data_IF_986829380464
#
_entry.id   IF_986829380464
#
_cell.length_a   1.000
_cell.length_b   1.000
_cell.length_c   1.000
_cell.angle_alpha   90.00
_cell.angle_beta   90.00
_cell.angle_gamma   90.00
#
_symmetry.space_group_name_H-M   'P 1'
#
loop_
_entity.id
_entity.type
_entity.pdbx_description
1 polymer ?
#
# COMPACT_ATOMS: atom_id res chain seq x y z
N UNK A 1 5.81 38.31 -38.29
CA UNK A 1 6.02 40.06 -38.49
C UNK A 1 7.08 39.87 -37.73
N UNK A 2 8.26 39.76 -38.66
CA UNK A 2 9.93 40.45 -38.10
C UNK A 2 9.78 41.62 -37.93
N UNK A 3 10.59 42.20 -37.08
CA UNK A 3 10.27 43.72 -36.80
C UNK A 3 12.26 44.06 -36.91
N UNK A 4 12.39 44.47 -38.00
CA UNK A 4 13.80 45.20 -38.57
C UNK A 4 14.13 46.72 -37.87
N UNK A 5 14.99 46.15 -37.05
CA UNK A 5 15.65 47.73 -36.17
C UNK A 5 16.93 48.13 -36.75
N UNK A 6 16.12 49.67 -37.46
CA UNK A 6 17.48 50.17 -38.42
C UNK A 6 18.40 50.96 -37.21
N UNK A 7 18.23 50.97 -35.91
CA UNK A 7 19.18 52.14 -35.42
C UNK A 7 19.79 51.25 -34.48
N UNK A 8 20.81 51.80 -33.85
CA UNK A 8 22.07 51.04 -33.30
C UNK A 8 21.48 51.22 -31.48
N UNK A 9 21.00 49.95 -31.27
CA UNK A 9 20.90 49.14 -29.96
C UNK A 9 21.70 49.39 -29.19
N UNK A 10 21.46 50.73 -28.25
CA UNK A 10 22.52 51.70 -26.77
C UNK A 10 22.45 50.45 -25.78
N UNK A 11 21.12 50.28 -25.76
CA UNK A 11 21.12 49.35 -24.23
C UNK A 11 19.68 48.07 -24.50
N UNK A 12 20.12 47.10 -23.90
CA UNK A 12 18.63 46.10 -23.72
C UNK A 12 17.94 45.81 -22.58
N UNK A 13 17.03 45.56 -22.25
CA UNK A 13 16.43 44.83 -20.72
C UNK A 13 15.71 43.69 -21.27
N UNK A 14 15.91 43.05 -20.77
CA UNK A 14 15.52 41.80 -20.78
C UNK A 14 14.59 41.97 -19.76
N UNK A 15 12.43 41.90 -19.91
CA UNK A 15 11.92 41.65 -18.69
C UNK A 15 11.81 40.76 -18.31
N UNK A 16 12.99 40.39 -16.81
CA UNK A 16 12.64 39.48 -16.20
C UNK A 16 11.32 38.72 -15.77
N UNK A 17 11.23 37.58 -16.00
CA UNK A 17 9.62 36.96 -15.39
C UNK A 17 9.94 37.32 -13.96
N UNK A 18 8.57 38.33 -13.07
CA UNK A 18 9.02 37.43 -11.77
C UNK A 18 8.60 36.44 -11.35
N UNK A 19 9.56 35.86 -9.99
CA UNK A 19 9.62 34.76 -10.19
C UNK A 19 7.97 33.99 -9.70
N UNK A 20 7.35 33.62 -9.78
CA UNK A 20 5.98 33.05 -9.31
C UNK A 20 6.50 32.47 -8.13
N UNK A 21 5.49 32.36 -7.12
CA UNK A 21 5.83 31.95 -6.15
C UNK A 21 6.08 30.45 -5.79
N UNK A 22 6.37 29.84 -4.89
CA UNK A 22 6.87 28.95 -5.34
C UNK A 22 5.53 27.80 -4.86
N UNK A 23 4.76 26.90 -5.77
CA UNK A 23 3.69 25.98 -5.78
C UNK A 23 3.41 25.64 -4.54
N UNK A 24 1.82 25.77 -4.13
CA UNK A 24 1.68 25.00 -2.33
C UNK A 24 2.12 23.69 -2.86
N UNK A 25 2.09 23.32 -1.75
CA UNK A 25 2.22 21.54 -1.33
C UNK A 25 0.72 21.02 -1.22
N UNK A 26 0.30 20.30 -2.29
CA UNK A 26 -0.60 19.18 -2.43
C UNK A 26 -0.32 18.09 -2.14
N UNK A 27 -0.63 17.14 -1.32
CA UNK A 27 -0.34 15.77 -1.31
C UNK A 27 -0.95 15.17 -2.57
N UNK A 28 -0.42 14.22 -3.07
CA UNK A 28 -0.82 13.68 -4.70
C UNK A 28 -1.68 12.05 -3.98
N UNK A 29 -1.20 11.65 -2.97
CA UNK A 29 -2.37 10.67 -2.25
C UNK A 29 -3.75 11.22 -1.89
N UNK A 30 -4.03 12.47 -1.21
CA UNK A 30 -5.34 12.98 -0.85
C UNK A 30 -5.63 13.66 -1.85
N UNK A 31 -4.96 14.41 -2.65
CA UNK A 31 -5.85 15.34 -4.45
C UNK A 31 -7.05 14.59 -4.34
N UNK A 32 -8.04 15.15 -4.74
CA UNK A 32 -9.16 14.44 -5.57
C UNK A 32 -9.36 14.51 -6.35
N UNK A 33 -9.76 13.65 -7.07
CA UNK A 33 -10.32 13.12 -8.22
C UNK A 33 -11.21 13.43 -8.94
N UNK A 34 -11.85 14.19 -9.59
CA UNK A 34 -13.15 15.06 -9.64
C UNK A 34 -13.88 14.00 -10.52
N UNK A 35 -13.35 13.12 -11.42
CA UNK A 35 -13.87 12.37 -12.19
C UNK A 35 -12.62 11.19 -13.06
N UNK A 36 -13.82 10.24 -13.18
CA UNK A 36 -12.28 9.20 -13.75
C UNK A 36 -11.92 10.00 -15.37
N UNK A 37 -10.65 10.17 -15.52
CA UNK A 37 -10.45 10.19 -17.50
C UNK A 37 -10.93 9.59 -18.07
N UNK A 38 -10.76 10.43 -19.28
CA UNK A 38 -11.46 9.73 -20.68
C UNK A 38 -10.52 9.02 -21.09
N UNK A 39 -10.51 7.52 -22.09
CA UNK A 39 -9.31 6.84 -22.51
C UNK A 39 -8.84 5.49 -21.49
N UNK A 40 -7.69 5.54 -22.23
CA UNK A 40 -7.06 4.14 -21.69
C UNK A 40 -6.61 4.26 -20.41
N UNK A 41 -6.65 3.17 -19.05
CA UNK A 41 -5.84 3.14 -18.15
C UNK A 41 -5.02 1.85 -17.86
N UNK A 42 -3.83 1.73 -17.45
CA UNK A 42 -3.69 0.61 -17.00
C UNK A 42 -4.52 -0.28 -15.91
N UNK A 43 -4.74 -1.88 -16.10
CA UNK A 43 -5.55 -2.10 -15.52
C UNK A 43 -4.60 -3.65 -15.01
N UNK A 44 -5.15 -3.95 -13.47
CA UNK A 44 -4.74 -5.23 -13.38
C UNK A 44 -6.30 -6.49 -13.12
N UNK A 45 -5.98 -7.70 -13.86
CA UNK A 45 -7.61 -8.01 -13.68
C UNK A 45 -7.12 -9.41 -13.27
N UNK A 46 -7.50 -9.94 -11.90
CA UNK A 46 -7.24 -10.64 -11.09
C UNK A 46 -8.67 -11.87 -11.05
N UNK A 47 -8.49 -13.07 -11.24
CA UNK A 47 -9.45 -14.12 -11.00
C UNK A 47 -9.47 -14.57 -9.46
N UNK A 48 -10.41 -14.41 -8.58
CA UNK A 48 -10.06 -14.83 -7.15
C UNK A 48 -11.02 -15.61 -7.45
N UNK A 49 -10.87 -17.14 -6.52
CA UNK A 49 -11.84 -18.05 -6.15
C UNK A 49 -11.05 -18.40 -4.47
N UNK A 50 -12.67 -18.50 -4.34
CA UNK A 50 -12.69 -18.44 -2.72
C UNK A 50 -13.81 -19.60 -2.18
N UNK A 51 -14.19 -20.07 -1.29
CA UNK A 51 -14.82 -21.19 -0.77
C UNK A 51 -15.49 -20.80 0.65
N UNK A 52 -16.68 -20.25 0.25
CA UNK A 52 -17.80 -20.19 1.79
C UNK A 52 -18.86 -21.02 1.50
N UNK A 53 -20.05 -20.69 2.36
CA UNK A 53 -21.12 -21.49 2.55
C UNK A 53 -22.09 -22.17 1.41
N UNK A 54 -21.85 -21.31 0.48
CA UNK A 54 -22.59 -21.70 -0.87
C UNK A 54 -21.77 -22.75 -1.97
N UNK A 55 -20.30 -23.05 -1.36
CA UNK A 55 -19.50 -23.72 -1.98
C UNK A 55 -18.51 -22.80 -3.06
N UNK A 56 -17.69 -23.31 -3.95
CA UNK A 56 -17.14 -22.67 -4.64
C UNK A 56 -17.25 -21.48 -5.19
N UNK A 57 -16.81 -20.33 -5.15
CA UNK A 57 -16.81 -19.24 -6.44
C UNK A 57 -16.05 -18.59 -7.01
N UNK A 58 -16.18 -18.09 -8.06
CA UNK A 58 -14.86 -17.63 -8.86
C UNK A 58 -15.58 -16.30 -9.35
N UNK A 59 -15.25 -15.27 -9.17
CA UNK A 59 -15.18 -13.80 -9.39
C UNK A 59 -13.84 -13.32 -10.40
N UNK A 60 -13.96 -12.27 -11.44
CA UNK A 60 -13.10 -11.65 -11.78
C UNK A 60 -13.00 -9.78 -11.25
N UNK A 61 -11.79 -9.28 -10.44
CA UNK A 61 -11.87 -7.76 -10.23
C UNK A 61 -10.48 -7.30 -11.29
N UNK A 62 -11.37 -5.97 -11.39
CA UNK A 62 -9.83 -5.24 -12.31
C UNK A 62 -10.06 -3.83 -11.49
N UNK A 63 -8.75 -3.35 -11.29
CA UNK A 63 -8.06 -2.48 -10.82
C UNK A 63 -7.53 -2.01 -11.25
N UNK A 64 -7.86 -0.67 -12.24
CA UNK A 64 -6.94 0.50 -13.01
C UNK A 64 -6.32 1.46 -12.23
N UNK A 65 -5.50 1.96 -12.53
CA UNK A 65 -4.33 3.05 -11.99
C UNK A 65 -4.16 3.91 -12.68
N UNK A 66 -4.23 5.47 -12.17
CA UNK A 66 -3.47 6.48 -12.92
C UNK A 66 -2.55 7.20 -12.41
N UNK A 67 -1.56 7.94 -12.95
CA UNK A 67 -0.45 8.63 -13.04
C UNK A 67 -1.42 10.01 -12.17
N UNK A 68 -1.09 10.32 -10.99
CA UNK A 68 -1.35 11.57 -10.39
C UNK A 68 -0.38 12.41 -9.76
N UNK A 69 -0.39 13.59 -10.48
CA UNK A 69 0.22 14.84 -9.77
C UNK A 69 0.49 15.17 -9.01
N UNK A 70 1.57 16.07 -7.57
CA UNK A 70 1.30 16.64 -6.40
C UNK A 70 2.60 17.49 -6.64
N UNK A 71 2.62 18.15 -5.47
CA UNK A 71 3.48 18.99 -5.03
C UNK A 71 4.26 18.22 -3.97
N UNK A 72 5.14 17.85 -3.18
CA UNK A 72 6.17 17.72 -1.91
C UNK A 72 7.44 18.71 -1.73
N UNK A 73 7.61 19.31 -0.93
CA UNK A 73 8.36 20.08 0.16
C UNK A 73 9.06 21.21 -1.29
N UNK A 74 7.38 21.69 -2.54
CA UNK A 74 8.13 22.70 -3.09
C UNK A 74 7.72 21.60 -4.54
N UNK A 75 8.31 20.74 -4.72
CA UNK A 75 8.30 19.80 -6.03
C UNK A 75 7.78 19.04 -6.85
N UNK A 76 7.55 19.33 -7.89
CA UNK A 76 6.91 18.56 -8.41
C UNK A 76 7.06 16.85 -8.10
N UNK A 77 5.78 16.26 -7.78
CA UNK A 77 6.37 15.02 -7.64
C UNK A 77 4.38 14.50 -8.77
N UNK A 78 4.95 12.86 -8.79
CA UNK A 78 3.81 12.43 -9.84
C UNK A 78 4.24 10.66 -8.83
N UNK A 79 2.58 10.43 -8.67
CA UNK A 79 2.64 8.62 -8.04
C UNK A 79 1.98 8.11 -8.62
N UNK A 80 1.57 6.79 -8.37
CA UNK A 80 0.69 6.10 -9.19
C UNK A 80 -0.45 5.90 -8.23
N UNK A 81 -1.62 6.21 -8.28
CA UNK A 81 -3.34 5.32 -7.72
C UNK A 81 -4.04 4.61 -8.24
N UNK A 82 -4.56 3.69 -7.15
CA UNK A 82 -6.07 3.37 -8.21
C UNK A 82 -6.79 3.99 -8.08
N UNK A 83 -7.34 4.12 -9.02
CA UNK A 83 -8.38 4.81 -9.15
C UNK A 83 -10.31 4.21 -9.46
N UNK A 84 -9.99 3.38 -9.80
CA UNK A 84 -11.68 2.74 -10.24
C UNK A 84 -11.70 0.83 -10.06
N UNK A 85 -11.94 0.19 -9.82
CA UNK A 85 -13.02 -0.97 -9.45
C UNK A 85 -13.88 -1.74 -9.83
N UNK A 86 -13.62 -2.73 -10.79
CA UNK A 86 -14.33 -3.19 -11.69
C UNK A 86 -15.22 -4.49 -11.30
N UNK A 87 -16.30 -5.17 -11.37
CA UNK A 87 -16.49 -6.33 -11.29
C UNK A 87 -17.31 -6.60 -12.98
N UNK A 88 -16.41 -7.42 -13.64
CA UNK A 88 -17.15 -8.01 -14.75
C UNK A 88 -18.40 -9.09 -14.65
N UNK A 89 -19.30 -8.98 -13.87
CA UNK A 89 -20.06 -9.67 -13.45
C UNK A 89 -21.48 -9.80 -13.89
N UNK A 90 -22.18 -11.11 -14.77
CA UNK A 90 -23.16 -10.42 -15.17
C UNK A 90 -24.59 -9.68 -14.52
N UNK A 91 -24.77 -8.67 -15.24
CA UNK A 91 -25.55 -7.42 -14.57
C UNK A 91 -26.98 -7.64 -13.81
N UNK A 92 -27.40 -8.84 -13.54
CA UNK A 92 -29.17 -8.58 -13.12
C UNK A 92 -29.25 -9.60 -12.32
N UNK A 93 -28.56 -10.45 -11.40
CA UNK A 93 -28.88 -10.59 -10.45
C UNK A 93 -28.47 -9.99 -8.83
N UNK A 94 -29.46 -10.23 -8.21
CA UNK A 94 -29.70 -9.35 -6.94
C UNK A 94 -28.57 -9.17 -6.11
N UNK A 95 -27.29 -10.58 -6.07
CA UNK A 95 -26.63 -10.59 -5.61
C UNK A 95 -24.95 -9.71 -5.99
N UNK A 96 -25.71 -9.49 -7.23
CA UNK A 96 -24.23 -8.43 -7.91
C UNK A 96 -24.84 -7.08 -7.72
N UNK A 97 -25.90 -6.93 -7.40
CA UNK A 97 -26.33 -5.16 -7.08
C UNK A 97 -25.33 -4.71 -6.01
N UNK A 98 -25.37 -5.23 -5.02
CA UNK A 98 -24.75 -5.09 -3.78
C UNK A 98 -23.08 -5.20 -3.91
N UNK A 99 -22.27 -6.12 -4.95
CA UNK A 99 -21.02 -5.89 -5.14
C UNK A 99 -21.02 -4.37 -6.43
N UNK A 100 -21.51 -4.26 -7.36
CA UNK A 100 -21.59 -3.37 -8.20
C UNK A 100 -21.82 -2.21 -7.56
N UNK A 101 -22.50 -2.16 -6.23
CA UNK A 101 -22.69 -0.77 -5.49
C UNK A 101 -21.32 -0.25 -4.70
N UNK A 102 -20.82 -1.56 -3.88
CA UNK A 102 -19.47 -1.95 -3.06
C UNK A 102 -18.28 -1.06 -4.33
N UNK A 103 -18.17 -1.50 -5.46
CA UNK A 103 -17.19 -1.19 -6.40
C UNK A 103 -16.94 0.10 -6.79
N UNK A 104 -18.36 0.78 -7.29
CA UNK A 104 -18.56 2.40 -7.29
C UNK A 104 -17.83 3.20 -6.24
N UNK A 105 -18.64 2.51 -4.95
CA UNK A 105 -18.35 3.21 -3.82
C UNK A 105 -17.08 3.20 -3.56
N UNK A 106 -16.25 2.10 -3.45
CA UNK A 106 -14.64 2.29 -3.30
C UNK A 106 -13.59 2.67 -4.98
N UNK A 107 -14.55 2.98 -5.71
CA UNK A 107 -13.80 4.06 -7.12
C UNK A 107 -13.70 5.30 -6.70
N UNK A 108 -14.76 5.74 -5.55
CA UNK A 108 -15.15 6.73 -5.26
C UNK A 108 -14.34 7.73 -4.36
N UNK A 109 -14.01 6.61 -3.26
CA UNK A 109 -12.93 6.07 -2.18
C UNK A 109 -11.47 6.70 -2.58
N UNK A 110 -10.71 5.42 -3.58
CA UNK A 110 -9.64 5.71 -4.24
C UNK A 110 -9.69 6.64 -4.77
N UNK A 111 -10.54 7.75 -5.70
CA UNK A 111 -10.70 9.12 -6.33
C UNK A 111 -10.68 10.16 -5.13
N UNK A 112 -11.02 9.81 -3.86
CA UNK A 112 -10.78 10.84 -2.74
C UNK A 112 -9.75 10.87 -2.17
N UNK A 113 -8.68 9.79 -2.42
CA UNK A 113 -7.51 9.60 -1.39
C UNK A 113 -7.69 8.97 -0.38
N UNK A 114 -8.90 7.88 -0.26
CA UNK A 114 -9.15 7.55 0.96
C UNK A 114 -9.39 5.94 0.94
N UNK A 115 -9.04 4.76 0.09
CA UNK A 115 -9.44 4.07 -0.45
C UNK A 115 -8.86 2.95 0.23
N UNK A 116 -7.53 2.91 1.08
CA UNK A 116 -6.75 2.15 1.86
C UNK A 116 -7.81 2.05 3.16
N UNK A 117 -8.10 3.18 3.86
CA UNK A 117 -9.20 2.76 5.04
C UNK A 117 -10.51 2.22 4.69
N UNK A 118 -11.09 2.70 3.58
CA UNK A 118 -12.48 1.97 2.67
C UNK A 118 -11.81 0.11 2.66
N UNK A 119 -10.69 0.00 1.94
CA UNK A 119 -10.42 -1.80 2.04
C UNK A 119 -10.29 -2.31 3.67
N UNK A 120 -9.79 -1.48 4.56
CA UNK A 120 -9.26 -2.02 5.92
C UNK A 120 -10.69 -1.77 6.28
N UNK A 121 -11.73 -1.10 6.25
CA UNK A 121 -13.20 -1.50 7.22
C UNK A 121 -13.71 -1.97 6.21
N UNK A 122 -13.95 -2.38 5.05
CA UNK A 122 -14.32 -3.57 4.23
C UNK A 122 -14.10 -4.88 4.80
N UNK A 123 -12.38 -5.14 4.89
CA UNK A 123 -12.29 -6.51 5.57
C UNK A 123 -12.63 -6.62 6.93
N UNK A 124 -13.49 -6.11 7.78
CA UNK A 124 -14.35 -5.83 8.80
C UNK A 124 -15.40 -6.18 8.63
N UNK A 125 -16.26 -6.75 7.23
CA UNK A 125 -17.42 -6.90 7.22
C UNK A 125 -17.95 -7.87 7.47
N UNK A 126 -18.50 -8.90 8.51
CA UNK A 126 -18.95 -10.03 8.95
C UNK A 126 -20.18 -10.70 8.74
N UNK A 127 -20.23 -11.61 8.02
CA UNK A 127 -21.51 -11.99 8.07
C UNK A 127 -21.81 -13.59 8.73
N UNK A 128 -23.42 -13.98 8.70
CA UNK A 128 -23.56 -15.47 9.81
C UNK A 128 -23.38 -16.65 8.73
N UNK A 129 -23.03 -16.48 7.35
CA UNK A 129 -23.16 -18.06 6.88
C UNK A 129 -21.61 -18.70 7.36
N UNK A 130 -20.66 -18.07 8.16
CA UNK A 130 -19.58 -18.46 8.46
C UNK A 130 -18.44 -18.40 7.64
N UNK A 131 -17.33 -18.64 7.81
CA UNK A 131 -15.81 -17.80 7.17
C UNK A 131 -15.61 -18.50 5.87
N UNK A 132 -14.90 -17.62 4.91
CA UNK A 132 -14.78 -17.95 3.90
C UNK A 132 -13.53 -18.19 3.64
N UNK A 133 -12.74 -19.12 3.03
CA UNK A 133 -11.18 -19.21 2.63
C UNK A 133 -11.31 -19.06 1.25
N UNK A 134 -9.60 -17.60 1.38
CA UNK A 134 -9.64 -17.02 0.22
C UNK A 134 -8.18 -16.95 0.51
N UNK A 135 -7.45 -17.25 -0.65
CA UNK A 135 -5.59 -16.69 -0.91
C UNK A 135 -4.98 -17.90 0.13
N UNK A 136 -3.84 -17.43 0.58
CA UNK A 136 -2.78 -17.78 1.16
C UNK A 136 -1.84 -16.61 1.91
N UNK A 137 -1.54 -16.96 3.04
CA UNK A 137 -0.52 -15.76 3.83
C UNK A 137 0.69 -15.67 3.69
N UNK A 138 1.68 -15.30 3.95
CA UNK A 138 2.81 -14.99 3.48
C UNK A 138 3.78 -16.37 4.26
N UNK A 139 3.55 -17.29 4.90
CA UNK A 139 3.75 -18.55 5.65
C UNK A 139 3.10 -19.25 4.47
N UNK A 140 2.45 -19.09 3.63
CA UNK A 140 1.53 -20.36 3.21
C UNK A 140 0.49 -20.84 3.07
N UNK A 141 0.04 -20.38 4.69
CA UNK A 141 -1.05 -21.39 5.10
C UNK A 141 -2.68 -20.54 4.65
N UNK A 142 -3.80 -21.82 4.09
CA UNK A 142 -5.15 -20.66 3.96
C UNK A 142 -5.24 -19.83 4.97
N UNK A 143 -5.91 -18.56 4.04
CA UNK A 143 -6.49 -17.39 4.86
C UNK A 143 -7.96 -17.48 4.65
N UNK A 144 -8.96 -17.16 6.16
CA UNK A 144 -9.66 -17.41 6.72
C UNK A 144 -10.60 -16.13 6.94
N UNK A 145 -11.85 -15.39 6.01
CA UNK A 145 -12.35 -14.48 5.99
C UNK A 145 -13.97 -14.68 6.69
N UNK A 146 -13.86 -13.62 7.20
CA UNK A 146 -15.35 -12.87 8.31
C UNK A 146 -16.92 -12.92 7.63
N UNK A 147 -16.52 -12.44 5.68
CA UNK A 147 -17.76 -12.62 4.69
C UNK A 147 -16.59 -12.83 3.80
N UNK A 148 -17.65 -12.76 2.73
CA UNK A 148 -17.41 -12.67 1.23
C UNK A 148 -16.86 -11.35 0.85
N UNK A 149 -17.21 -10.41 1.45
CA UNK A 149 -17.00 -8.90 0.93
C UNK A 149 -15.61 -8.65 1.44
N UNK A 150 -15.13 -9.55 3.02
CA UNK A 150 -14.05 -8.75 3.29
C UNK A 150 -12.74 -10.10 2.90
N UNK A 151 -13.28 -11.31 1.87
CA UNK A 151 -12.45 -11.79 1.23
C UNK A 151 -12.04 -11.21 0.34
N UNK A 152 -12.74 -10.53 -1.02
CA UNK A 152 -12.63 -9.62 -1.82
C UNK A 152 -12.03 -8.65 -1.47
N UNK A 153 -12.07 -7.80 -0.57
CA UNK A 153 -11.64 -6.50 -0.16
C UNK A 153 -9.75 -6.93 0.30
N UNK A 154 -9.86 -7.92 0.55
CA UNK A 154 -8.74 -8.73 1.28
C UNK A 154 -7.88 -8.64 -0.13
N UNK A 155 -8.78 -9.62 -1.19
CA UNK A 155 -8.10 -10.09 -2.55
C UNK A 155 -7.35 -8.40 -3.50
N UNK A 156 -8.21 -7.68 -3.33
CA UNK A 156 -7.94 -6.14 -3.94
C UNK A 156 -6.62 -5.59 -3.15
N UNK A 157 -6.42 -5.95 -1.62
CA UNK A 157 -5.43 -5.27 -0.85
C UNK A 157 -4.00 -5.97 -1.47
N UNK A 158 -4.07 -7.39 -1.73
CA UNK A 158 -3.35 -8.18 -2.40
C UNK A 158 -2.43 -7.20 -3.85
N UNK A 159 -3.63 -6.95 -4.44
CA UNK A 159 -3.59 -6.33 -5.77
C UNK A 159 -2.86 -5.38 -5.23
N UNK A 160 -3.05 -4.28 -4.83
CA UNK A 160 -2.75 -2.77 -4.21
C UNK A 160 -0.83 -3.07 -4.10
N UNK A 161 -1.11 -4.23 -2.84
CA UNK A 161 0.24 -4.80 -2.68
C UNK A 161 1.31 -5.09 -3.24
N UNK A 162 0.77 -5.43 -4.49
CA UNK A 162 1.21 -6.35 -5.34
C UNK A 162 1.95 -5.15 -6.82
N UNK A 163 1.08 -3.93 -6.74
CA UNK A 163 1.42 -2.86 -7.18
C UNK A 163 2.09 -1.71 -6.37
N UNK A 164 2.90 -2.32 -5.23
CA UNK A 164 3.09 -1.65 -4.93
C UNK A 164 2.35 0.14 -3.91
N UNK A 165 1.36 -0.15 -3.95
CA UNK A 165 0.64 1.18 -3.43
C UNK A 165 0.28 0.79 -1.94
N UNK A 166 -0.10 -0.51 -1.32
CA UNK A 166 -0.07 -0.75 0.01
C UNK A 166 1.05 -1.51 0.54
N UNK A 167 1.69 -1.60 1.88
CA UNK A 167 2.21 -2.35 2.56
C UNK A 167 1.80 -4.13 2.39
N UNK A 168 2.54 -4.81 3.13
CA UNK A 168 2.31 -6.22 3.39
C UNK A 168 0.70 -6.79 3.98
N UNK A 169 0.93 -5.48 4.97
CA UNK A 169 -0.21 -5.62 5.94
C UNK A 169 -1.39 -4.60 5.96
N UNK A 170 -1.15 -4.31 4.64
CA UNK A 170 -2.52 -3.21 3.64
C UNK A 170 -2.60 -2.05 4.19
N UNK A 171 -1.59 -1.31 4.90
CA UNK A 171 -1.03 0.01 5.56
C UNK A 171 -0.93 0.69 4.40
N UNK A 172 -1.23 2.45 4.23
CA UNK A 172 -0.95 3.41 3.01
C UNK A 172 0.97 3.52 3.01
N UNK A 173 1.68 3.07 1.73
CA UNK A 173 2.81 2.95 1.68
C UNK A 173 3.28 4.87 1.65
N UNK A 174 4.22 5.24 2.48
CA UNK A 174 4.51 6.87 2.10
C UNK A 174 4.37 7.08 1.28
N UNK A 175 4.31 8.52 1.02
CA UNK A 175 4.28 9.33 -0.27
C UNK A 175 5.50 9.37 -1.32
N UNK A 176 6.71 9.58 -0.17
CA UNK A 176 7.96 9.52 -0.96
C UNK A 176 9.03 8.19 -1.45
N UNK A 177 8.34 7.36 -1.28
CA UNK A 177 8.20 5.85 -1.47
C UNK A 177 7.75 5.14 -2.98
N UNK A 178 6.11 5.79 -3.23
CA UNK A 178 5.25 6.10 -3.62
C UNK A 178 6.07 6.65 -5.22
N UNK A 179 6.56 7.80 -5.40
CA UNK A 179 7.10 8.78 -5.77
C UNK A 179 7.97 7.74 -6.49
N UNK A 180 9.11 7.29 -5.81
CA UNK A 180 10.57 7.05 -6.05
C UNK A 180 10.06 5.32 -6.58
N UNK A 181 9.14 4.70 -6.35
CA UNK A 181 8.30 3.44 -7.21
C UNK A 181 8.09 3.60 -8.75
N UNK A 182 7.57 5.09 -8.71
CA UNK A 182 6.99 5.40 -10.14
C UNK A 182 8.12 5.85 -10.75
N UNK A 183 8.85 6.83 -10.54
CA UNK A 183 10.37 7.44 -10.98
C UNK A 183 11.14 6.07 -11.74
N UNK A 184 11.56 5.33 -10.46
CA UNK A 184 12.22 3.98 -11.12
C UNK A 184 11.13 2.80 -12.37
N UNK A 185 9.96 3.35 -12.69
CA UNK A 185 9.16 2.02 -13.02
C UNK A 185 9.58 3.26 -14.68
N UNK A 186 9.36 4.29 -14.29
CA UNK A 186 9.03 5.34 -15.83
C UNK A 186 10.67 5.61 -16.23
N UNK A 187 11.59 5.26 -15.68
CA UNK A 187 13.17 5.73 -16.01
C UNK A 187 13.77 4.03 -16.55
N UNK A 188 13.51 3.27 -15.72
CA UNK A 188 13.87 2.09 -16.06
C UNK A 188 12.57 0.86 -16.85
N UNK A 189 11.63 1.29 -16.82
CA UNK A 189 10.50 0.09 -17.22
C UNK A 189 10.09 -0.89 -16.75
N UNK A 190 11.16 -0.97 -15.37
CA UNK A 190 10.82 -2.70 -14.16
C UNK A 190 9.75 -1.81 -13.27
N UNK A 191 8.81 -2.60 -12.86
CA UNK A 191 7.86 -2.30 -12.10
C UNK A 191 8.27 -2.35 -10.84
N UNK A 192 8.12 -2.07 -9.68
CA UNK A 192 8.25 -2.56 -8.18
C UNK A 192 8.08 -3.88 -8.15
N UNK A 193 8.69 -4.70 -7.48
CA UNK A 193 8.10 -6.43 -7.16
C UNK A 193 8.12 -6.36 -5.85
N UNK A 194 6.90 -7.14 -5.02
CA UNK A 194 7.19 -7.36 -4.02
C UNK A 194 8.30 -8.42 -3.47
N UNK A 195 9.00 -7.92 -2.09
CA UNK A 195 9.53 -9.16 -1.84
C UNK A 195 9.51 -10.65 -1.80
N UNK A 196 10.39 -11.39 -1.98
CA UNK A 196 10.00 -13.11 -2.14
C UNK A 196 10.06 -13.39 -0.50
N UNK A 197 9.26 -14.70 -0.32
CA UNK A 197 8.87 -14.79 1.15
C UNK A 197 10.67 -15.08 1.76
N UNK A 198 11.52 -15.46 0.83
CA UNK A 198 12.43 -15.51 1.66
C UNK A 198 13.67 -14.55 1.99
N UNK A 199 13.54 -13.07 1.42
CA UNK A 199 13.92 -11.89 1.60
C UNK A 199 13.02 -11.34 2.52
N UNK A 200 11.41 -11.42 2.85
CA UNK A 200 10.99 -10.97 3.93
C UNK A 200 11.63 -11.99 5.28
N UNK A 201 11.40 -13.17 5.31
CA UNK A 201 11.89 -13.77 6.41
C UNK A 201 13.42 -13.45 6.70
N UNK A 202 14.27 -13.26 6.16
CA UNK A 202 15.70 -12.56 6.22
C UNK A 202 15.66 -11.31 6.84
N UNK A 203 14.84 -9.98 6.19
CA UNK A 203 14.57 -9.09 6.87
C UNK A 203 13.53 -8.94 8.04
N UNK A 204 12.76 -9.72 8.31
CA UNK A 204 12.76 -9.97 9.86
C UNK A 204 13.03 -10.27 10.50
N UNK A 205 14.15 -11.34 10.33
CA UNK A 205 15.34 -12.22 10.84
C UNK A 205 16.41 -11.15 11.37
N UNK A 206 16.33 -10.05 9.84
CA UNK A 206 17.73 -8.86 10.48
C UNK A 206 17.17 -7.96 11.60
N UNK A 207 15.21 -7.64 11.51
CA UNK A 207 15.17 -6.49 12.15
C UNK A 207 14.86 -7.03 13.59
N UNK A 208 14.73 -8.37 13.75
CA UNK A 208 14.84 -8.69 15.39
C UNK A 208 15.95 -9.05 15.54
N UNK A 209 17.01 -9.00 14.87
CA UNK A 209 18.38 -8.99 15.37
C UNK A 209 19.08 -7.75 15.46
N UNK A 210 18.68 -6.37 15.03
CA UNK A 210 18.73 -5.12 15.01
C UNK A 210 18.08 -4.77 15.89
N UNK A 211 16.88 -4.73 16.63
CA UNK A 211 15.79 -4.56 17.76
C UNK A 211 16.41 -5.14 18.95
N UNK A 212 17.88 -6.02 18.71
CA UNK A 212 18.22 -6.24 19.83
C UNK A 212 17.86 -7.21 21.00
N UNK A 213 18.60 -7.75 21.23
CA UNK A 213 17.68 -9.46 22.13
C UNK A 213 17.16 -8.79 23.59
N UNK A 214 16.17 -8.82 24.41
CA UNK A 214 16.22 -9.16 25.64
C UNK A 214 17.23 -7.92 26.42
N UNK A 215 17.03 -6.85 26.98
CA UNK A 215 18.47 -5.47 27.13
C UNK A 215 18.87 -6.77 28.31
N UNK A 216 20.10 -6.96 27.35
CA UNK A 216 21.03 -7.50 28.69
C UNK A 216 21.71 -6.68 30.33
N UNK A 217 20.86 -7.24 30.68
CA UNK A 217 21.65 -6.11 32.14
C UNK A 217 22.61 -6.79 33.21
N UNK A 218 23.59 -7.70 32.34
CA UNK A 218 24.50 -8.22 33.45
C UNK A 218 24.80 -9.58 32.63
N UNK A 219 26.12 -10.04 33.87
CA UNK A 219 26.29 -11.93 33.41
C UNK A 219 26.18 -12.50 34.68
N UNK A 220 25.54 -13.63 34.29
CA UNK A 220 25.23 -14.70 35.59
C UNK A 220 26.41 -15.12 36.14
N UNK A 221 26.41 -15.07 37.62
CA UNK A 221 27.62 -15.31 38.52
C UNK A 221 27.46 -16.64 38.72
N UNK A 222 26.54 -17.67 38.03
CA UNK A 222 26.72 -19.32 38.38
C UNK A 222 27.62 -19.89 36.58
N UNK A 223 26.74 -19.15 35.84
CA UNK A 223 27.52 -19.80 34.70
C UNK A 223 27.99 -18.96 33.50
N UNK A 224 28.20 -17.43 33.89
CA UNK A 224 29.07 -16.65 33.01
C UNK A 224 27.63 -16.24 31.83
N UNK A 225 26.31 -16.75 32.26
CA UNK A 225 25.51 -16.38 30.73
C UNK A 225 25.04 -15.15 30.83
N UNK A 226 24.61 -15.03 29.41
CA UNK A 226 23.38 -12.89 29.87
C UNK A 226 22.29 -13.07 30.70
N UNK A 227 22.16 -12.20 31.47
CA UNK A 227 21.28 -11.64 32.22
C UNK A 227 20.47 -10.73 31.16
N UNK A 228 19.06 -11.24 31.71
CA UNK A 228 17.79 -10.57 31.26
C UNK A 228 17.07 -10.23 31.80
N UNK A 229 16.35 -9.16 31.62
CA UNK A 229 15.00 -8.42 32.49
C UNK A 229 13.96 -8.89 32.46
N UNK A 230 13.19 -9.98 33.02
CA UNK A 230 11.85 -10.70 33.20
C UNK A 230 11.44 -10.71 34.46
N UNK A 231 10.13 -9.78 34.08
CA UNK A 231 9.26 -9.52 35.00
C UNK A 231 9.86 -8.13 36.39
N UNK A 232 10.68 -7.54 35.61
CA UNK A 232 11.58 -6.78 36.50
C UNK A 232 12.72 -7.17 37.38
N UNK A 233 13.77 -8.60 37.30
CA UNK A 233 14.14 -9.02 37.71
C UNK A 233 15.16 -9.69 36.44
N UNK A 234 16.42 -9.21 36.97
CA UNK A 234 17.42 -10.23 36.00
C UNK A 234 17.82 -11.31 36.14
N UNK A 235 17.32 -12.24 34.90
CA UNK A 235 17.24 -13.99 35.04
C UNK A 235 17.88 -14.07 33.44
N UNK A 236 18.99 -15.48 33.88
CA UNK A 236 19.88 -15.82 33.07
C UNK A 236 19.20 -17.10 32.61
N UNK A 237 18.25 -16.33 31.40
CA UNK A 237 17.20 -17.44 30.93
C UNK A 237 17.68 -18.13 29.67
N UNK A 238 18.46 -18.21 28.68
CA UNK A 238 19.18 -18.75 27.88
C UNK A 238 20.43 -19.75 28.77
N UNK A 239 20.75 -19.87 29.91
CA UNK A 239 22.18 -20.68 31.12
C UNK A 239 21.20 -21.58 31.79
N UNK A 240 21.77 -21.03 32.95
CA UNK A 240 21.29 -22.16 33.99
C UNK A 240 20.17 -21.54 34.85
N UNK A 241 19.37 -20.83 34.17
CA UNK A 241 18.22 -20.57 34.98
C UNK A 241 18.18 -19.60 36.37
N UNK A 242 19.33 -18.95 37.02
CA UNK A 242 19.46 -18.27 38.28
C UNK A 242 18.76 -16.60 37.76
N UNK A 243 18.07 -16.39 38.99
CA UNK A 243 17.05 -15.20 39.15
C UNK A 243 17.68 -14.37 40.29
N UNK A 244 17.91 -13.34 39.76
CA UNK A 244 17.90 -12.18 41.14
C UNK A 244 16.92 -12.47 42.64
N UNK A 245 16.04 -12.44 42.03
CA UNK A 245 14.62 -12.61 42.55
C UNK A 245 14.02 -13.33 42.97
N UNK A 246 14.69 -14.62 43.07
CA UNK A 246 14.34 -16.33 43.73
C UNK A 246 14.56 -17.33 42.46
#
# INVERSE_FOLDING_TARGET
MAVEIQSKIVSYHVKQAAASPPPADEDPLTVRIPSRPEGTLEAVSEKIAYVGAEGRKKVYVLVSFMPVEGVLDGKRVVIERPVEFFFPSGQLSSEHQWITATMRSLSLAARGGYVTQALADLRKVAWDKGLVRCGVNRWGKPMFHDSEVAAIAWSIQQILYRRGFVDIDGNQVPVEELVRRYSHRFTHGTPWQAPEPEEVARQEQAAEAAAGGPAVVGHCPECNGELIMMDGCPTCYAGCGWSQCG
#
